data_IF_606702160766
#
_entry.id   IF_606702160766
#
_cell.length_a   1.000
_cell.length_b   1.000
_cell.length_c   1.000
_cell.angle_alpha   90.00
_cell.angle_beta   90.00
_cell.angle_gamma   90.00
#
_symmetry.space_group_name_H-M   'P 1'
#
loop_
_entity.id
_entity.type
_entity.pdbx_description
1 polymer ?
#
# COMPACT_ATOMS: atom_id res chain seq x y z
N UNK A 1 -5.67 -13.75 33.17
CA UNK A 1 -6.53 -13.86 31.46
C UNK A 1 -7.70 -12.61 31.50
N UNK A 2 -7.18 -11.51 31.20
CA UNK A 2 -8.00 -10.19 31.31
C UNK A 2 -9.44 -10.82 30.22
N UNK A 3 -10.50 -11.20 30.50
CA UNK A 3 -11.57 -10.84 29.50
C UNK A 3 -11.38 -9.74 28.54
N UNK A 4 -11.42 -10.02 27.45
CA UNK A 4 -11.02 -8.99 26.56
C UNK A 4 -13.04 -8.26 26.38
N UNK A 5 -12.40 -7.07 27.00
CA UNK A 5 -13.97 -6.37 27.39
C UNK A 5 -14.43 -5.86 25.71
N UNK A 6 -15.84 -6.48 25.69
CA UNK A 6 -15.91 -6.50 24.08
C UNK A 6 -15.33 -4.61 23.48
N UNK A 7 -15.07 -4.44 23.17
CA UNK A 7 -14.83 -3.43 22.24
C UNK A 7 -15.66 -2.83 21.02
N UNK A 8 -17.18 -2.33 21.99
CA UNK A 8 -18.14 -1.46 21.27
C UNK A 8 -17.91 0.10 21.53
N UNK A 9 -19.04 1.02 20.47
CA UNK A 9 -19.29 1.86 21.03
C UNK A 9 -20.27 2.54 19.77
N UNK A 10 -20.69 3.92 20.04
CA UNK A 10 -22.10 3.99 19.85
C UNK A 10 -21.72 3.98 17.99
N UNK A 11 -20.91 3.97 17.08
CA UNK A 11 -21.58 3.47 15.91
C UNK A 11 -20.58 1.82 15.37
N UNK A 12 -19.76 1.64 16.46
CA UNK A 12 -19.02 0.22 16.31
C UNK A 12 -19.94 -0.84 17.06
N UNK A 13 -20.16 -1.97 16.45
CA UNK A 13 -20.76 -2.98 17.33
C UNK A 13 -19.53 -3.81 17.90
N UNK A 14 -18.73 -4.60 17.08
CA UNK A 14 -17.39 -4.93 17.37
C UNK A 14 -15.92 -4.65 16.94
N UNK A 15 -15.30 -5.15 18.03
CA UNK A 15 -13.64 -4.90 16.78
C UNK A 15 -13.36 -6.18 16.95
N UNK A 16 -12.61 -7.55 15.95
CA UNK A 16 -12.20 -8.17 15.85
C UNK A 16 -10.47 -8.23 15.61
N UNK A 17 -9.79 -8.68 16.14
CA UNK A 17 -8.10 -8.86 15.86
C UNK A 17 -7.82 -10.17 15.21
N UNK A 18 -7.44 -10.45 14.08
CA UNK A 18 -7.20 -11.62 13.68
C UNK A 18 -5.76 -11.60 12.71
N UNK A 19 -4.96 -12.89 13.18
CA UNK A 19 -3.31 -12.30 12.47
C UNK A 19 -2.90 -11.08 12.46
N UNK A 20 -3.13 -10.15 13.12
CA UNK A 20 -2.51 -8.88 13.20
C UNK A 20 -3.48 -7.60 12.40
N UNK A 21 -4.56 -8.29 11.69
CA UNK A 21 -5.41 -7.39 10.91
C UNK A 21 -6.90 -7.10 12.01
N UNK A 22 -7.14 -5.75 12.39
CA UNK A 22 -7.77 -5.44 13.12
C UNK A 22 -9.21 -4.88 12.18
N UNK A 23 -10.48 -6.06 12.20
CA UNK A 23 -11.41 -5.26 12.08
C UNK A 23 -12.50 -4.79 12.50
N UNK A 24 -12.65 -3.78 12.38
CA UNK A 24 -13.90 -2.76 13.05
C UNK A 24 -15.65 -3.29 12.09
N UNK A 25 -16.46 -3.69 12.84
CA UNK A 25 -18.51 -4.16 12.66
C UNK A 25 -18.84 -2.31 13.01
N UNK A 26 -19.50 -1.93 11.70
CA UNK A 26 -20.26 -0.95 12.05
C UNK A 26 -21.34 -1.71 12.79
N UNK A 27 -22.22 -0.93 13.64
CA UNK A 27 -23.45 -0.68 14.27
C UNK A 27 -24.72 -0.75 13.01
N UNK A 28 -25.81 -1.94 13.83
CA UNK A 28 -26.56 -1.88 12.57
C UNK A 28 -27.85 -0.69 12.84
N UNK A 29 -27.57 -0.36 14.10
CA UNK A 29 -28.39 1.28 14.45
C UNK A 29 -27.62 2.69 14.48
N UNK A 30 -28.17 3.56 14.17
CA UNK A 30 -27.40 5.41 14.56
C UNK A 30 -26.69 5.53 13.67
N UNK A 31 -26.59 4.31 12.67
CA UNK A 31 -25.59 4.74 11.19
C UNK A 31 -25.94 4.78 10.12
N UNK A 32 -25.61 5.43 8.96
CA UNK A 32 -26.29 5.67 7.52
C UNK A 32 -26.18 3.98 7.17
N UNK A 33 -27.58 3.74 6.46
CA UNK A 33 -27.88 2.40 5.74
C UNK A 33 -26.80 1.62 4.98
N UNK A 34 -26.28 2.73 4.27
CA UNK A 34 -25.42 2.35 3.21
C UNK A 34 -23.84 1.64 4.03
N UNK A 35 -23.90 2.18 5.44
CA UNK A 35 -22.21 1.46 6.17
C UNK A 35 -22.79 0.01 7.56
N UNK A 36 -24.10 -0.04 7.60
CA UNK A 36 -24.68 -0.51 8.64
C UNK A 36 -24.06 -1.95 8.28
N UNK A 37 -23.62 -2.57 9.11
CA UNK A 37 -22.97 -3.72 9.47
C UNK A 37 -21.61 -4.12 8.82
N UNK A 38 -21.32 -3.68 7.77
CA UNK A 38 -20.16 -3.32 7.11
C UNK A 38 -19.15 -2.93 7.92
N UNK A 39 -18.28 -3.66 6.89
CA UNK A 39 -16.50 -3.63 7.72
C UNK A 39 -15.52 -3.06 6.99
N UNK A 40 -14.27 -2.43 7.95
CA UNK A 40 -12.83 -2.33 7.72
C UNK A 40 -12.50 -2.38 8.38
N UNK A 41 -11.04 -2.30 7.65
CA UNK A 41 -9.60 -3.32 8.34
C UNK A 41 -8.65 -2.23 8.39
N UNK A 42 -7.44 -2.36 9.38
CA UNK A 42 -6.16 -2.13 9.73
C UNK A 42 -5.10 -3.26 9.66
N UNK A 43 -4.21 -2.89 9.33
CA UNK A 43 -2.96 -3.81 9.04
C UNK A 43 -2.09 -3.43 9.08
N UNK A 44 -1.09 -4.01 9.29
CA UNK A 44 0.70 -3.44 9.05
C UNK A 44 1.00 -4.29 8.22
N UNK A 45 2.52 -3.67 7.80
CA UNK A 45 3.50 -4.62 7.08
C UNK A 45 4.82 -4.03 7.43
N UNK A 46 5.66 -4.39 7.62
CA UNK A 46 6.91 -4.59 7.46
C UNK A 46 7.74 -3.51 6.74
N UNK A 47 8.38 -3.11 7.07
CA UNK A 47 9.17 -1.86 6.33
C UNK A 47 10.58 -1.21 7.04
N UNK A 48 11.37 -1.64 6.45
CA UNK A 48 12.91 -1.44 6.75
C UNK A 48 13.24 -1.32 8.41
N UNK A 49 12.51 -2.48 9.37
CA UNK A 49 12.33 -2.33 10.84
C UNK A 49 11.77 -1.64 11.44
N UNK A 50 10.97 -0.60 10.57
CA UNK A 50 9.47 -0.74 11.43
C UNK A 50 8.56 -1.21 10.69
N UNK A 51 7.12 -0.39 11.57
CA UNK A 51 5.69 -1.63 10.62
C UNK A 51 4.88 0.22 10.09
N UNK A 52 4.71 -0.20 8.95
CA UNK A 52 3.77 1.12 8.38
C UNK A 52 1.91 0.15 8.44
N UNK A 53 1.21 0.90 9.19
CA UNK A 53 -0.33 0.64 9.24
C UNK A 53 -1.23 1.28 7.78
N UNK A 54 -1.42 0.70 7.54
CA UNK A 54 -2.83 0.59 6.29
C UNK A 54 -4.16 0.84 6.61
N UNK A 55 -4.90 1.32 6.38
CA UNK A 55 -6.69 1.60 6.33
C UNK A 55 -6.99 1.48 5.76
N UNK A 56 -8.13 0.13 5.24
CA UNK A 56 -9.02 0.08 4.17
C UNK A 56 -10.19 -0.95 4.15
N UNK A 57 -10.81 -1.16 2.89
CA UNK A 57 -11.73 -2.27 2.99
C UNK A 57 -10.85 -3.20 3.67
N UNK A 58 -12.35 -4.48 3.88
CA UNK A 58 -11.52 -5.40 4.84
C UNK A 58 -10.77 -6.24 4.08
N UNK A 59 -9.69 -6.87 4.90
CA UNK A 59 -8.63 -7.31 4.61
C UNK A 59 -8.39 -8.77 5.51
N UNK A 60 -7.42 -9.83 4.77
CA UNK A 60 -7.31 -10.79 5.64
C UNK A 60 -6.04 -11.34 5.36
N UNK A 61 -5.17 -12.14 6.64
CA UNK A 61 -3.75 -12.45 6.36
C UNK A 61 -4.07 -13.76 6.91
N UNK A 62 -3.37 -14.86 6.08
CA UNK A 62 -3.16 -16.33 6.24
C UNK A 62 -2.63 -16.49 7.72
N UNK A 63 -1.36 -15.88 7.54
CA UNK A 63 -0.85 -16.58 9.05
C UNK A 63 -0.20 -15.36 9.97
N UNK A 64 -0.25 -15.39 11.34
CA UNK A 64 -0.01 -13.92 11.84
C UNK A 64 1.48 -13.96 12.07
N UNK A 65 2.50 -14.33 11.66
CA UNK A 65 3.98 -14.03 11.16
C UNK A 65 4.70 -14.76 9.69
N UNK A 66 3.49 -14.14 8.79
CA UNK A 66 3.84 -14.96 7.53
C UNK A 66 5.11 -13.99 7.13
N UNK A 67 6.35 -14.89 6.87
CA UNK A 67 7.72 -13.95 6.44
C UNK A 67 7.07 -12.98 4.88
N UNK A 68 6.34 -13.06 4.50
CA UNK A 68 5.72 -12.22 3.23
C UNK A 68 4.84 -11.14 3.57
N UNK A 69 4.53 -10.76 4.87
CA UNK A 69 3.74 -9.86 5.41
C UNK A 69 1.85 -10.03 4.19
N UNK A 70 2.01 -11.26 3.71
CA UNK A 70 0.85 -10.74 3.15
C UNK A 70 -0.38 -10.79 3.11
N UNK A 71 -0.98 -10.02 2.38
CA UNK A 71 -2.53 -9.25 3.06
C UNK A 71 -3.33 -9.43 1.63
N UNK A 72 -4.67 -10.18 1.87
CA UNK A 72 -5.54 -10.27 0.62
C UNK A 72 -6.85 -9.56 0.46
N UNK A 73 -7.58 -8.92 0.26
CA UNK A 73 -9.12 -8.71 0.20
C UNK A 73 -9.88 -9.91 0.44
N UNK A 74 -10.51 -9.15 1.42
CA UNK A 74 -11.52 -10.13 2.03
C UNK A 74 -12.64 -10.30 0.98
N UNK A 75 -13.08 -11.25 0.47
CA UNK A 75 -14.15 -11.47 -0.38
C UNK A 75 -15.35 -11.37 0.07
N UNK A 76 -15.53 -11.61 1.26
CA UNK A 76 -17.49 -11.08 1.76
C UNK A 76 -17.30 -9.28 1.25
N UNK A 77 -19.00 -9.59 1.32
CA UNK A 77 -19.32 -8.28 0.15
C UNK A 77 -19.37 -7.19 1.47
N UNK A 78 -19.63 -7.38 2.54
CA UNK A 78 -19.83 -6.42 3.23
C UNK A 78 -18.75 -5.00 4.14
N UNK A 79 -18.11 -5.18 2.85
CA UNK A 79 -16.94 -3.86 2.63
C UNK A 79 -17.48 -2.71 2.92
N UNK A 80 -16.90 -1.80 3.46
CA UNK A 80 -17.44 -0.28 3.61
C UNK A 80 -17.12 0.35 2.05
N UNK A 81 -18.06 1.18 0.97
CA UNK A 81 -17.71 1.66 0.02
C UNK A 81 -16.91 2.74 -0.28
N UNK A 82 -16.21 2.63 -0.88
CA UNK A 82 -14.80 3.90 -0.89
C UNK A 82 -15.31 5.23 -0.72
N UNK A 83 -16.31 5.90 -1.18
CA UNK A 83 -17.23 6.84 -0.67
C UNK A 83 -17.77 7.39 0.47
N UNK A 84 -17.69 6.61 1.33
CA UNK A 84 -17.68 6.68 2.85
C UNK A 84 -16.58 6.25 3.88
N UNK A 85 -15.79 5.99 2.92
CA UNK A 85 -13.75 5.92 3.48
C UNK A 85 -13.66 7.52 3.91
N UNK A 86 -13.01 7.98 4.96
CA UNK A 86 -11.98 8.86 5.36
C UNK A 86 -10.85 8.77 4.08
N UNK A 87 -10.48 9.91 3.70
CA UNK A 87 -9.80 9.59 2.32
C UNK A 87 -7.99 8.80 3.03
N UNK A 88 -8.01 9.26 4.05
CA UNK A 88 -6.60 8.28 5.04
C UNK A 88 -6.95 6.86 5.28
N UNK A 89 -8.17 6.32 4.59
CA UNK A 89 -8.87 5.04 5.21
C UNK A 89 -8.85 4.35 3.90
N UNK A 90 -8.12 4.66 2.53
CA UNK A 90 -8.26 3.89 1.29
C UNK A 90 -6.89 2.99 0.51
N UNK A 91 -6.60 2.55 1.99
CA UNK A 91 -5.10 1.76 1.21
C UNK A 91 -6.35 0.65 0.35
N UNK A 92 -5.27 -0.06 -0.59
CA UNK A 92 -5.30 -1.00 -1.00
C UNK A 92 -4.98 -2.69 -0.31
N UNK A 93 -5.06 -3.59 -0.31
CA UNK A 93 -4.72 -4.80 0.19
C UNK A 93 -3.22 -5.10 -0.38
N UNK A 94 -2.49 -4.57 -1.50
CA UNK A 94 -1.82 -4.54 -1.97
C UNK A 94 -0.35 -3.65 -1.68
N UNK A 95 -1.00 -2.49 -1.08
CA UNK A 95 -0.35 -1.45 -0.57
C UNK A 95 0.88 -1.97 0.35
N UNK A 96 2.14 -1.12 0.07
CA UNK A 96 3.24 -1.79 0.73
C UNK A 96 3.81 -2.86 -0.12
N UNK A 97 3.29 -3.32 -1.13
CA UNK A 97 4.20 -4.23 -1.87
C UNK A 97 5.43 -3.88 -2.59
N UNK A 98 6.44 -3.89 -2.08
CA UNK A 98 7.43 -3.48 -2.33
C UNK A 98 7.83 -4.93 -2.52
N UNK A 99 7.61 -4.90 -3.94
CA UNK A 99 8.31 -6.56 -4.57
C UNK A 99 9.65 -5.97 -4.86
N UNK A 100 10.57 -6.57 -4.24
CA UNK A 100 11.87 -6.26 -4.70
C UNK A 100 12.24 -6.90 -5.49
N UNK A 101 12.56 -6.57 -6.74
CA UNK A 101 12.72 -7.50 -7.85
C UNK A 101 14.05 -8.30 -7.69
N UNK A 102 13.88 -9.54 -7.04
CA UNK A 102 14.68 -10.45 -7.21
C UNK A 102 14.89 -10.49 -8.76
N UNK A 103 16.59 -10.53 -8.98
CA UNK A 103 16.49 -9.72 -10.42
C UNK A 103 16.76 -11.02 -11.52
N UNK A 104 15.19 -10.96 -12.13
CA UNK A 104 14.95 -11.55 -13.40
C UNK A 104 14.23 -10.88 -13.94
N UNK A 105 15.30 -10.50 -15.35
CA UNK A 105 14.82 -9.31 -16.05
C UNK A 105 14.03 -9.61 -17.14
N UNK A 106 13.52 -10.66 -17.05
CA UNK A 106 12.15 -11.19 -18.11
C UNK A 106 10.98 -10.78 -18.28
N UNK A 107 10.38 -10.29 -17.32
CA UNK A 107 8.54 -10.63 -16.89
C UNK A 107 7.99 -8.66 -17.81
N UNK A 108 9.81 -8.10 -18.10
CA UNK A 108 9.01 -6.25 -18.06
C UNK A 108 8.72 -5.81 -19.43
N UNK A 109 8.26 -7.15 -20.43
CA UNK A 109 8.00 -6.86 -21.86
C UNK A 109 5.99 -6.87 -21.57
N UNK A 110 5.68 -6.94 -20.39
CA UNK A 110 4.19 -7.28 -20.73
C UNK A 110 3.16 -5.75 -20.02
N UNK A 111 4.02 -5.22 -18.90
CA UNK A 111 3.54 -4.00 -18.38
C UNK A 111 3.96 -2.53 -19.23
N UNK A 112 3.94 -2.66 -20.32
CA UNK A 112 3.81 -1.35 -21.36
C UNK A 112 2.97 -0.56 -21.66
N UNK A 113 1.99 -1.11 -20.68
CA UNK A 113 0.67 0.01 -21.04
C UNK A 113 -0.72 0.65 -19.52
N UNK A 114 0.55 0.98 -18.59
CA UNK A 114 -0.40 1.76 -17.66
C UNK A 114 0.27 3.11 -17.82
N UNK A 115 0.55 3.78 -18.23
CA UNK A 115 0.07 5.87 -17.47
C UNK A 115 1.78 6.26 -17.22
N UNK A 116 2.29 6.78 -18.09
CA UNK A 116 3.51 8.50 -17.91
C UNK A 116 2.08 9.13 -17.33
N UNK A 117 2.55 9.69 -16.44
CA UNK A 117 2.11 10.73 -16.14
C UNK A 117 2.49 11.70 -16.96
N UNK A 118 1.62 12.99 -17.51
CA UNK A 118 2.06 14.02 -18.61
C UNK A 118 2.84 14.33 -18.54
N UNK A 119 3.52 14.99 -16.85
CA UNK A 119 4.38 15.72 -16.29
C UNK A 119 5.78 15.37 -16.39
N UNK A 120 6.14 14.21 -16.56
CA UNK A 120 7.30 13.55 -16.53
C UNK A 120 8.52 13.54 -18.09
N UNK A 121 6.93 14.14 -18.91
CA UNK A 121 8.04 14.22 -20.27
C UNK A 121 8.81 15.43 -20.41
N UNK A 122 8.46 17.00 -19.56
CA UNK A 122 9.74 18.00 -19.81
C UNK A 122 10.99 17.84 -19.17
N UNK A 123 11.28 16.48 -18.60
CA UNK A 123 12.48 16.41 -17.43
C UNK A 123 13.29 15.93 -18.65
N UNK A 124 12.72 14.51 -19.23
CA UNK A 124 13.10 14.00 -20.63
C UNK A 124 14.10 14.19 -21.73
N UNK A 125 13.64 15.72 -21.93
CA UNK A 125 13.74 17.09 -23.07
C UNK A 125 15.25 17.60 -22.58
N UNK A 126 15.19 17.67 -21.45
CA UNK A 126 16.17 18.70 -20.73
C UNK A 126 17.62 17.58 -20.32
N UNK A 127 17.22 16.54 -20.50
CA UNK A 127 18.19 15.60 -20.09
C UNK A 127 19.06 15.08 -21.82
N UNK A 128 18.18 15.27 -22.67
CA UNK A 128 18.86 14.96 -23.96
C UNK A 128 20.02 16.24 -24.75
N UNK A 129 19.36 17.71 -24.37
CA UNK A 129 19.84 18.48 -24.56
C UNK A 129 21.40 18.80 -24.14
N UNK A 130 21.70 18.08 -22.88
CA UNK A 130 23.07 18.63 -22.17
C UNK A 130 23.78 17.46 -22.79
N UNK A 131 23.55 16.34 -23.39
CA UNK A 131 24.20 15.17 -24.07
C UNK A 131 25.02 15.18 -25.01
N UNK A 132 24.17 16.48 -26.48
CA UNK A 132 24.71 16.47 -27.38
C UNK A 132 25.79 17.71 -27.68
N UNK A 133 26.07 18.69 -26.89
CA UNK A 133 27.32 19.47 -26.53
C UNK A 133 28.47 18.65 -25.78
N UNK A 134 28.79 17.48 -26.23
CA UNK A 134 30.07 17.16 -25.59
C UNK A 134 31.42 17.84 -26.59
N UNK A 135 31.92 19.22 -25.34
CA UNK A 135 33.16 19.80 -26.09
C UNK A 135 34.59 18.72 -25.52
N UNK A 136 35.35 17.88 -26.44
CA UNK A 136 36.79 17.68 -25.81
C UNK A 136 37.52 18.42 -25.62
N UNK A 137 38.27 18.01 -24.47
CA UNK A 137 39.53 18.81 -24.36
C UNK A 137 39.50 18.64 -22.90
N UNK A 138 40.99 18.39 -22.84
CA UNK A 138 41.93 18.03 -21.63
C UNK A 138 42.11 16.89 -20.28
N UNK A 139 42.54 15.80 -20.40
CA UNK A 139 44.25 15.50 -20.45
C UNK A 139 44.57 16.17 -18.79
N UNK A 140 44.65 15.41 -17.80
CA UNK A 140 45.79 15.19 -17.05
C UNK A 140 46.28 13.83 -16.35
N UNK A 141 46.78 13.23 -16.88
CA UNK A 141 47.25 12.10 -15.98
C UNK A 141 48.91 12.19 -15.98
N UNK A 142 48.99 13.01 -14.48
CA UNK A 142 50.53 12.01 -14.00
C UNK A 142 51.72 12.25 -14.81
N UNK A 143 52.49 13.22 -13.95
CA UNK A 143 54.10 13.21 -13.62
C UNK A 143 54.59 11.77 -13.72
N UNK A 144 56.00 11.93 -14.28
CA UNK A 144 57.38 11.78 -14.19
C UNK A 144 58.29 11.44 -15.28
N UNK A 145 59.55 12.46 -14.86
CA UNK A 145 60.68 11.60 -15.35
C UNK A 145 60.98 12.18 -17.00
#
# INVERSE_FOLDING_TARGET
>A
MASASKIIGKYVKQVEVKNGVVTAQMASSNVNKEIQGKRLSLWAKRENGSVKWFCGQPVKRGAANDPKDAVTADTDNNKIETKHLPSTCRDESSAGCIETPRADFKHFQKISRCRVLPESRQMAEKLRHSRESGNPGLSARKLIG
#
